data_IF_881885081761
#
_entry.id   IF_881885081761
#
_cell.length_a   1.000
_cell.length_b   1.000
_cell.length_c   1.000
_cell.angle_alpha   90.00
_cell.angle_beta   90.00
_cell.angle_gamma   90.00
#
_symmetry.space_group_name_H-M   'P 1'
#
loop_
_entity.id
_entity.type
_entity.pdbx_description
1 polymer ?
#
# COMPACT_ATOMS: atom_id res chain seq x y z
N UNK A 1 31.89 14.20 14.47
CA UNK A 1 32.26 13.22 15.04
C UNK A 1 30.40 12.20 14.85
N UNK A 2 30.12 11.85 14.11
CA UNK A 2 28.86 10.85 14.16
C UNK A 2 28.35 10.44 15.22
N UNK A 3 27.41 10.46 15.70
CA UNK A 3 26.41 9.94 16.51
C UNK A 3 26.43 8.81 16.82
N UNK A 4 26.74 7.87 17.72
CA UNK A 4 27.25 6.40 17.72
C UNK A 4 25.79 5.69 17.80
N UNK A 5 24.61 6.06 18.13
CA UNK A 5 23.33 5.96 17.75
C UNK A 5 23.14 5.82 16.51
N UNK A 6 23.43 6.59 15.81
CA UNK A 6 22.84 6.04 14.17
C UNK A 6 23.98 5.21 13.72
N UNK A 7 22.96 4.45 13.41
CA UNK A 7 23.65 2.98 12.28
C UNK A 7 24.95 3.44 11.20
N UNK A 8 26.18 2.96 10.98
CA UNK A 8 26.56 2.90 10.06
C UNK A 8 26.78 2.41 8.91
N UNK A 9 26.85 3.13 7.74
CA UNK A 9 26.67 2.58 6.34
C UNK A 9 27.52 1.25 6.54
N UNK A 10 26.65 0.13 5.38
CA UNK A 10 27.87 -0.93 5.20
C UNK A 10 29.41 -0.39 4.90
N UNK A 11 30.46 -1.45 5.23
CA UNK A 11 31.64 -0.57 4.73
C UNK A 11 32.15 -0.74 3.15
N UNK A 12 31.16 -1.79 2.45
CA UNK A 12 31.39 -1.94 1.11
C UNK A 12 30.58 -0.66 -0.14
N UNK A 13 29.76 0.18 0.97
CA UNK A 13 29.13 0.97 0.15
C UNK A 13 29.57 2.32 0.08
N UNK A 14 30.15 2.76 -1.08
CA UNK A 14 30.95 3.46 -1.30
C UNK A 14 29.81 4.89 -1.79
N UNK A 15 30.48 5.77 -1.16
CA UNK A 15 29.50 7.39 -1.48
C UNK A 15 30.43 8.06 -2.38
N UNK A 16 29.69 9.02 -3.50
CA UNK A 16 31.03 9.70 -3.98
C UNK A 16 30.27 10.92 -3.75
N UNK A 17 28.83 11.39 -3.51
CA UNK A 17 27.79 12.42 -2.79
C UNK A 17 27.31 12.13 -1.75
N UNK A 18 26.73 13.21 -1.04
CA UNK A 18 25.87 12.57 0.51
C UNK A 18 24.76 11.63 -0.01
N UNK A 19 24.31 10.75 0.82
CA UNK A 19 22.85 10.09 0.80
C UNK A 19 22.55 10.18 2.01
N UNK A 20 21.12 10.40 1.69
CA UNK A 20 20.15 11.11 2.94
C UNK A 20 18.78 9.72 2.77
N UNK A 21 18.88 9.12 4.31
CA UNK A 21 18.09 7.74 4.11
C UNK A 21 16.77 8.83 4.77
N UNK A 22 15.69 8.55 4.14
CA UNK A 22 14.49 9.21 5.19
C UNK A 22 13.83 8.64 4.73
N UNK A 23 11.92 8.81 5.40
CA UNK A 23 10.72 8.50 5.87
C UNK A 23 10.04 9.75 5.92
N UNK A 24 8.39 9.22 5.84
CA UNK A 24 7.82 10.46 6.14
C UNK A 24 6.41 9.74 6.45
N UNK A 25 5.81 10.65 7.41
CA UNK A 25 4.70 10.34 7.64
C UNK A 25 3.16 11.40 6.92
N UNK A 26 2.15 10.80 6.87
CA UNK A 26 0.91 11.61 6.24
C UNK A 26 -0.16 11.41 6.24
N UNK A 27 -0.79 12.95 5.97
CA UNK A 27 -2.32 11.86 6.33
C UNK A 27 -3.06 11.04 5.87
N UNK A 28 -2.87 10.68 4.70
CA UNK A 28 -2.78 9.33 3.94
C UNK A 28 -1.63 9.06 2.58
N UNK A 29 -2.76 8.37 1.44
CA UNK A 29 -2.10 7.85 0.80
C UNK A 29 -2.18 8.33 -0.69
N UNK A 30 -2.70 8.96 -0.93
CA UNK A 30 -3.00 9.89 -1.94
C UNK A 30 -1.91 10.86 -2.26
N UNK A 31 -0.69 10.65 -2.90
CA UNK A 31 0.32 11.87 -2.90
C UNK A 31 -0.13 13.56 -3.57
N UNK A 32 -1.13 13.46 -4.18
CA UNK A 32 -2.05 15.07 -4.69
C UNK A 32 -2.70 15.81 -3.66
N UNK A 33 -3.33 14.93 -2.85
CA UNK A 33 -4.36 15.57 -1.69
C UNK A 33 -3.65 15.46 -0.46
N UNK A 34 -3.12 14.34 -0.07
CA UNK A 34 -2.72 14.06 1.57
C UNK A 34 -1.39 15.13 1.46
N UNK A 35 -1.04 15.52 3.12
CA UNK A 35 -0.14 15.84 3.43
C UNK A 35 0.50 15.28 4.36
N UNK A 36 2.08 16.05 4.40
CA UNK A 36 3.57 15.28 4.82
C UNK A 36 2.88 15.76 6.53
N UNK A 37 2.96 14.98 7.62
CA UNK A 37 2.70 15.22 9.02
C UNK A 37 3.91 15.41 10.16
N UNK A 38 5.13 14.41 9.34
CA UNK A 38 6.50 14.38 9.72
C UNK A 38 7.17 13.63 8.86
N UNK A 39 8.78 14.70 8.76
CA UNK A 39 9.84 13.85 7.83
C UNK A 39 11.17 13.33 8.87
N UNK A 40 11.58 12.10 9.02
CA UNK A 40 12.68 11.55 9.45
C UNK A 40 13.53 11.79 8.13
N UNK A 41 14.87 12.10 8.94
CA UNK A 41 16.31 11.44 7.78
C UNK A 41 17.18 11.57 8.26
N UNK A 42 18.28 10.59 7.82
CA UNK A 42 19.60 11.01 8.02
C UNK A 42 20.50 10.99 6.66
N UNK A 43 21.17 11.97 7.36
CA UNK A 43 22.36 12.71 5.73
C UNK A 43 23.65 11.82 6.36
N UNK A 44 24.63 10.93 4.96
CA UNK A 44 25.59 10.83 5.32
C UNK A 44 26.58 11.07 4.31
N UNK A 45 27.48 11.87 4.94
CA UNK A 45 28.52 12.31 4.37
C UNK A 45 29.69 11.55 3.11
N UNK A 46 30.43 11.60 2.94
CA UNK A 46 31.48 10.80 1.74
C UNK A 46 32.84 10.79 2.86
N UNK A 47 32.49 11.83 3.51
CA UNK A 47 33.86 11.91 4.49
C UNK A 47 33.65 11.26 5.97
N UNK A 48 32.34 10.78 5.71
CA UNK A 48 31.74 9.46 7.36
C UNK A 48 31.35 10.71 8.58
N UNK A 49 31.19 12.11 8.16
CA UNK A 49 30.04 12.02 8.58
C UNK A 49 28.35 12.16 8.65
N UNK A 50 27.88 12.27 9.81
CA UNK A 50 26.45 12.13 9.78
C UNK A 50 25.62 13.62 10.29
N UNK A 51 24.00 13.69 10.04
CA UNK A 51 23.52 14.59 10.61
C UNK A 51 22.22 13.85 10.37
N UNK A 52 20.99 13.94 11.44
CA UNK A 52 20.26 13.35 11.90
C UNK A 52 19.01 14.47 12.24
N UNK A 53 18.00 14.39 11.81
CA UNK A 53 16.97 15.81 11.92
C UNK A 53 15.57 14.63 11.75
N UNK A 54 14.93 15.15 12.78
CA UNK A 54 13.24 14.94 12.57
C UNK A 54 12.07 16.38 12.70
N UNK A 55 11.39 16.01 11.52
CA UNK A 55 10.53 17.41 12.08
C UNK A 55 9.10 17.08 12.23
N UNK A 56 8.02 17.68 12.96
CA UNK A 56 6.41 17.39 12.90
C UNK A 56 6.50 18.52 11.90
N UNK A 57 5.37 18.19 11.41
CA UNK A 57 4.82 19.30 10.23
C UNK A 57 3.36 19.89 10.67
N UNK A 58 2.95 20.73 10.46
CA UNK A 58 1.43 21.09 10.02
C UNK A 58 0.97 20.79 9.19
N UNK A 59 -0.15 20.33 8.80
CA UNK A 59 -0.39 19.67 7.05
C UNK A 59 -1.37 20.36 6.80
N UNK A 60 -2.11 21.33 7.44
CA UNK A 60 -3.12 22.53 7.39
C UNK A 60 -4.53 21.51 7.30
N UNK A 61 -4.28 20.54 7.11
CA UNK A 61 -6.26 19.55 6.92
C UNK A 61 -6.39 18.71 7.79
N UNK A 62 -7.22 18.63 8.53
CA UNK A 62 -7.49 17.57 9.75
C UNK A 62 -6.49 15.94 9.39
N UNK A 63 -5.89 15.69 10.07
CA UNK A 63 -5.53 14.34 10.17
C UNK A 63 -6.38 13.17 10.39
N UNK A 64 -6.98 12.08 9.61
CA UNK A 64 -7.73 10.71 9.25
C UNK A 64 -7.24 10.19 10.70
N UNK A 65 -8.34 9.35 11.73
CA UNK A 65 -8.20 8.72 12.91
C UNK A 65 -7.78 7.24 12.05
N UNK A 66 -7.55 7.11 10.14
CA UNK A 66 -6.82 5.73 10.32
C UNK A 66 -5.18 5.92 10.14
N UNK A 67 -5.36 7.05 9.67
CA UNK A 67 -3.30 7.71 9.43
C UNK A 67 -3.17 8.04 10.79
N UNK A 68 -3.72 8.43 12.49
CA UNK A 68 -3.40 8.60 13.48
C UNK A 68 -3.04 7.25 14.65
N UNK A 69 -3.87 6.42 13.88
CA UNK A 69 -3.71 4.87 14.14
C UNK A 69 -2.55 4.14 13.67
N UNK A 70 -1.98 4.43 12.64
CA UNK A 70 -0.67 4.12 12.28
C UNK A 70 0.21 4.70 12.43
N UNK A 71 0.41 6.20 12.35
CA UNK A 71 1.85 6.55 12.99
C UNK A 71 1.76 7.48 14.39
N UNK A 72 0.66 7.32 14.79
CA UNK A 72 0.72 8.00 16.05
C UNK A 72 0.15 9.80 16.60
N UNK A 73 0.46 10.04 14.95
CA UNK A 73 0.37 11.73 15.22
C UNK A 73 -0.85 12.21 15.19
N UNK A 74 -1.37 12.87 15.79
CA UNK A 74 -2.43 13.72 16.21
C UNK A 74 -2.56 15.26 15.68
N UNK A 75 -3.78 15.57 15.41
CA UNK A 75 -3.94 17.20 15.17
C UNK A 75 -3.09 17.91 16.21
N UNK A 76 -3.54 17.42 17.70
CA UNK A 76 -2.59 18.49 18.76
C UNK A 76 -1.52 18.14 18.62
N UNK A 77 -0.49 17.42 17.85
CA UNK A 77 0.70 16.96 18.35
C UNK A 77 1.51 18.26 17.16
N UNK A 78 0.45 18.45 16.37
CA UNK A 78 1.06 18.94 15.08
C UNK A 78 0.56 20.78 14.86
N UNK A 79 -0.38 21.19 15.68
CA UNK A 79 -0.81 22.49 15.79
C UNK A 79 0.07 23.11 15.91
N UNK A 80 0.76 23.55 16.43
CA UNK A 80 2.13 25.20 16.72
C UNK A 80 3.34 24.30 16.15
N UNK A 81 3.01 23.03 15.10
CA UNK A 81 4.22 22.56 14.24
C UNK A 81 4.59 23.65 12.99
N UNK A 82 5.28 24.13 12.41
CA UNK A 82 5.44 24.54 11.09
C UNK A 82 5.25 24.15 9.72
N UNK A 83 4.39 24.45 8.77
CA UNK A 83 3.62 23.80 7.78
C UNK A 83 5.38 23.70 7.05
N UNK A 84 4.84 22.44 6.18
CA UNK A 84 6.06 22.07 5.30
C UNK A 84 6.22 23.25 4.11
N UNK A 85 5.88 24.47 3.91
CA UNK A 85 6.22 25.81 2.99
C UNK A 85 7.47 26.42 3.97
N UNK A 86 6.60 26.45 5.34
CA UNK A 86 7.97 27.37 6.16
C UNK A 86 9.10 26.67 6.05
N UNK A 87 9.13 25.31 5.94
CA UNK A 87 10.81 23.98 6.44
C UNK A 87 10.74 24.09 4.44
N UNK A 88 10.30 24.06 3.92
CA UNK A 88 10.93 23.80 2.70
C UNK A 88 12.23 23.94 2.09
N UNK A 89 12.54 25.61 2.73
CA UNK A 89 14.56 25.85 2.63
C UNK A 89 15.17 25.06 3.08
N UNK A 90 14.60 25.17 4.62
CA UNK A 90 15.37 24.47 5.91
C UNK A 90 15.79 22.39 5.09
N UNK A 91 14.20 21.99 4.60
CA UNK A 91 14.47 20.76 3.81
C UNK A 91 15.13 20.80 2.82
N UNK A 92 15.03 21.64 1.99
CA UNK A 92 15.51 21.52 0.48
C UNK A 92 17.29 21.13 1.14
N UNK A 93 17.87 22.36 2.16
CA UNK A 93 19.45 22.05 2.28
C UNK A 93 19.53 20.86 2.52
N UNK A 94 19.03 20.25 3.72
CA UNK A 94 19.25 18.67 3.42
C UNK A 94 18.97 17.84 3.07
N UNK A 95 18.30 18.20 1.85
CA UNK A 95 18.59 16.87 0.62
C UNK A 95 19.92 17.53 -0.64
N UNK A 96 20.44 18.55 -0.20
CA UNK A 96 21.31 19.38 -1.36
C UNK A 96 22.29 18.43 -1.69
N UNK A 97 22.35 18.25 -3.22
CA UNK A 97 23.50 17.80 -3.55
C UNK A 97 23.49 16.09 -3.36
N UNK A 98 22.20 15.50 -2.59
CA UNK A 98 22.45 14.42 -2.33
C UNK A 98 21.51 13.30 -2.99
N UNK A 99 22.00 11.98 -3.08
CA UNK A 99 21.50 10.65 -3.63
C UNK A 99 20.37 10.43 -2.47
N UNK A 100 19.52 9.60 -2.68
CA UNK A 100 18.01 9.11 -2.02
C UNK A 100 18.45 7.65 -1.41
N UNK A 101 17.71 7.40 -0.19
CA UNK A 101 17.37 5.53 0.28
C UNK A 101 16.54 6.32 1.63
N UNK A 102 15.60 4.53 1.53
CA UNK A 102 14.53 4.52 2.29
C UNK A 102 13.42 3.15 2.05
N UNK A 103 12.87 3.02 3.07
CA UNK A 103 11.97 1.89 2.29
C UNK A 103 10.80 1.62 1.67
N UNK A 104 10.41 1.42 0.19
CA UNK A 104 9.16 1.83 -0.46
C UNK A 104 8.98 3.26 -1.08
N UNK A 105 10.67 3.91 -1.36
CA UNK A 105 10.85 5.14 -0.95
C UNK A 105 10.47 5.72 -2.60
N UNK A 106 10.66 4.81 -3.55
CA UNK A 106 10.39 4.83 -4.70
C UNK A 106 8.49 4.95 -4.69
N UNK A 107 8.26 4.11 -4.24
CA UNK A 107 6.41 3.96 -4.49
C UNK A 107 6.12 4.74 -3.48
N UNK A 108 6.36 5.58 -3.24
CA UNK A 108 5.49 6.69 -1.84
C UNK A 108 6.03 8.22 -2.23
N UNK A 109 7.01 8.26 -0.53
CA UNK A 109 8.25 8.88 0.00
C UNK A 109 8.76 10.36 -1.22
N UNK A 110 9.16 9.56 -2.03
CA UNK A 110 9.96 10.41 -3.27
C UNK A 110 9.15 11.20 -4.07
N UNK A 111 7.78 10.88 -4.28
CA UNK A 111 6.51 11.09 -4.89
C UNK A 111 5.87 12.66 -3.80
N UNK A 112 5.31 11.92 -3.18
CA UNK A 112 5.06 12.61 -2.23
C UNK A 112 6.19 14.24 -1.55
N UNK A 113 7.30 13.52 -1.28
CA UNK A 113 7.94 15.03 -1.22
C UNK A 113 8.36 15.51 -2.29
N UNK A 114 7.92 15.73 -3.54
CA UNK A 114 7.95 16.17 -4.58
C UNK A 114 6.95 17.01 -4.85
N UNK A 115 5.57 16.59 -4.48
CA UNK A 115 4.18 17.01 -4.11
C UNK A 115 4.53 18.23 -3.19
N UNK A 116 4.81 18.03 -1.79
CA UNK A 116 4.36 18.97 -1.01
C UNK A 116 6.56 20.18 -1.62
N UNK A 117 7.08 19.88 -2.38
CA UNK A 117 7.85 20.91 -2.47
C UNK A 117 6.76 21.86 -3.79
N UNK A 118 6.66 20.77 -4.63
CA UNK A 118 5.95 21.66 -5.54
C UNK A 118 4.85 22.89 -5.15
N UNK A 119 3.88 21.97 -4.46
CA UNK A 119 3.11 23.31 -3.70
C UNK A 119 3.75 24.26 -2.78
N UNK A 120 4.87 24.10 -1.94
CA UNK A 120 5.78 25.30 -1.80
C UNK A 120 6.51 25.83 -2.32
N UNK A 121 6.26 26.09 -3.63
CA UNK A 121 7.02 26.77 -4.82
C UNK A 121 8.36 26.66 -4.50
N UNK A 122 8.81 25.50 -4.25
CA UNK A 122 10.69 24.98 -4.03
C UNK A 122 10.38 24.10 -5.05
N UNK A 123 11.56 24.03 -5.79
CA UNK A 123 11.61 22.95 -7.13
C UNK A 123 12.73 21.88 -5.95
N UNK A 124 12.32 20.70 -6.59
CA UNK A 124 12.54 19.37 -5.90
C UNK A 124 12.62 18.48 -6.75
N UNK A 125 13.79 18.03 -7.28
CA UNK A 125 13.86 17.12 -8.76
C UNK A 125 14.79 15.81 -8.19
N UNK A 126 13.56 14.76 -8.49
CA UNK A 126 14.77 13.21 -8.59
C UNK A 126 15.92 13.55 -9.89
N UNK A 127 15.73 13.62 -11.28
CA UNK A 127 16.48 13.90 -12.09
C UNK A 127 18.01 14.35 -11.41
N UNK A 128 18.76 13.11 -12.20
CA UNK A 128 20.23 13.28 -11.57
C UNK A 128 20.68 12.54 -10.04
N UNK A 129 19.64 12.15 -9.00
CA UNK A 129 20.04 11.28 -8.29
C UNK A 129 19.54 10.21 -8.26
N UNK A 130 20.39 9.59 -7.75
CA UNK A 130 20.29 7.95 -7.44
C UNK A 130 19.11 7.63 -6.54
N UNK A 131 18.95 6.92 -6.53
CA UNK A 131 17.31 6.51 -5.53
C UNK A 131 17.58 4.97 -5.22
N UNK A 132 17.98 4.66 -3.73
CA UNK A 132 18.34 3.45 -3.12
C UNK A 132 16.95 2.83 -2.26
N UNK A 133 16.29 1.80 -2.80
CA UNK A 133 14.94 1.40 -2.56
C UNK A 133 15.40 0.16 -1.91
N UNK A 134 15.48 0.01 -0.21
CA UNK A 134 15.91 -1.20 0.75
C UNK A 134 14.72 -2.26 0.06
N UNK A 135 13.26 -2.07 -0.02
CA UNK A 135 11.83 -3.12 -0.20
C UNK A 135 12.39 -3.51 -1.28
N UNK A 136 12.60 -3.00 -2.19
CA UNK A 136 13.10 -3.50 -4.21
C UNK A 136 14.42 -4.09 -3.91
N UNK A 137 15.15 -3.80 -3.31
CA UNK A 137 16.55 -4.82 -2.86
C UNK A 137 16.09 -6.26 -1.66
N UNK A 138 15.17 -5.93 -0.92
CA UNK A 138 14.92 -6.99 -0.43
C UNK A 138 13.81 -7.84 -1.35
N UNK A 139 12.90 -7.15 -1.73
CA UNK A 139 12.13 -8.60 -3.06
C UNK A 139 12.92 -8.90 -4.36
N UNK A 140 13.81 -8.32 -4.39
CA UNK A 140 14.90 -9.13 -5.85
C UNK A 140 15.94 -9.97 -4.80
N UNK A 141 15.79 -10.11 -3.60
CA UNK A 141 16.70 -11.01 -2.74
C UNK A 141 15.71 -12.22 -2.17
N UNK A 142 15.12 -11.97 -1.67
CA UNK A 142 14.00 -12.89 -1.31
C UNK A 142 12.58 -12.99 -1.72
N UNK A 143 13.17 -14.29 -2.99
CA UNK A 143 11.66 -14.67 -3.72
C UNK A 143 10.18 -14.58 -2.73
N UNK A 144 9.16 -14.68 -2.86
CA UNK A 144 7.87 -14.84 -2.70
C UNK A 144 7.56 -16.07 -3.03
N UNK A 145 7.89 -17.17 -3.20
CA UNK A 145 7.78 -18.32 -4.26
C UNK A 145 7.79 -19.73 -3.68
N UNK A 146 6.93 -20.33 -3.75
CA UNK A 146 6.80 -21.67 -3.20
C UNK A 146 8.03 -22.41 -2.71
N UNK A 147 9.18 -22.08 -3.55
CA UNK A 147 10.54 -22.68 -2.82
C UNK A 147 11.43 -21.66 -1.77
N UNK A 148 10.82 -20.36 -1.88
CA UNK A 148 11.07 -19.45 -0.30
C UNK A 148 10.50 -19.60 0.54
N UNK A 149 8.76 -20.12 0.45
CA UNK A 149 8.04 -20.48 1.81
C UNK A 149 8.47 -21.94 1.87
N UNK A 150 9.10 -23.33 1.52
CA UNK A 150 9.04 -24.34 1.49
C UNK A 150 10.20 -24.20 2.37
N UNK A 151 11.66 -23.11 2.28
CA UNK A 151 12.56 -23.10 2.65
C UNK A 151 12.26 -22.32 4.56
N UNK A 152 11.71 -21.23 4.03
CA UNK A 152 11.26 -20.38 5.33
C UNK A 152 10.76 -20.74 6.54
N UNK A 153 9.46 -21.61 6.01
CA UNK A 153 8.83 -22.49 7.03
C UNK A 153 8.97 -24.30 7.42
N UNK A 154 9.95 -24.63 6.42
CA UNK A 154 10.01 -26.13 6.71
C UNK A 154 11.69 -26.37 6.30
N UNK A 155 12.45 -25.29 6.34
CA UNK A 155 14.17 -26.01 6.45
C UNK A 155 14.32 -26.32 5.16
N UNK A 156 13.73 -26.98 4.10
CA UNK A 156 13.91 -27.39 2.93
C UNK A 156 14.23 -27.12 1.78
N UNK A 157 15.02 -27.43 0.79
CA UNK A 157 14.99 -26.99 -0.85
C UNK A 157 13.98 -27.63 -1.63
N UNK A 158 13.51 -27.16 -2.39
CA UNK A 158 12.25 -27.36 -3.83
C UNK A 158 12.97 -28.36 -4.83
N UNK A 159 13.19 -29.68 -4.28
CA UNK A 159 14.07 -29.90 -5.24
C UNK A 159 13.66 -30.43 -6.96
N UNK A 160 12.28 -30.58 -6.45
CA UNK A 160 11.33 -30.89 -7.98
C UNK A 160 10.77 -29.24 -8.37
N UNK A 161 10.60 -28.75 -8.56
CA UNK A 161 10.10 -27.19 -8.76
C UNK A 161 9.40 -27.55 -10.08
N UNK A 162 8.50 -26.71 -10.47
CA UNK A 162 7.29 -27.01 -11.44
C UNK A 162 7.44 -28.19 -12.25
N UNK A 163 7.65 -29.22 -11.30
CA UNK A 163 6.70 -30.53 -11.52
C UNK A 163 5.35 -30.36 -10.06
N UNK A 164 3.80 -30.66 -11.15
CA UNK A 164 2.93 -30.46 -10.42
C UNK A 164 2.47 -31.54 -8.88
N UNK A 165 2.67 -32.34 -8.92
CA UNK A 165 2.72 -33.73 -7.78
C UNK A 165 4.02 -32.71 -6.61
N UNK A 166 5.04 -32.13 -7.09
CA UNK A 166 6.17 -31.91 -6.34
C UNK A 166 5.48 -30.65 -5.67
N UNK A 167 5.10 -29.76 -6.59
CA UNK A 167 4.35 -28.71 -5.85
C UNK A 167 3.37 -28.96 -5.08
N UNK A 168 2.77 -29.93 -5.36
CA UNK A 168 1.27 -29.87 -4.44
C UNK A 168 1.91 -30.72 -2.76
N UNK A 169 2.90 -31.75 -3.23
CA UNK A 169 3.78 -31.85 -1.83
C UNK A 169 4.18 -30.50 -1.12
N UNK A 170 4.40 -30.04 -1.63
CA UNK A 170 5.57 -28.55 -1.30
C UNK A 170 4.44 -27.62 -0.60
N UNK A 171 3.48 -27.68 -1.24
CA UNK A 171 1.84 -26.47 -0.72
C UNK A 171 2.02 -27.61 0.60
N UNK A 172 1.31 -28.71 0.86
CA UNK A 172 0.63 -29.13 1.91
C UNK A 172 1.77 -29.20 3.34
N UNK A 173 3.39 -29.14 2.79
CA UNK A 173 4.82 -28.87 3.67
C UNK A 173 4.45 -27.48 4.38
N UNK A 174 4.06 -26.39 3.28
CA UNK A 174 4.13 -25.48 3.89
C UNK A 174 3.18 -25.08 4.70
N UNK A 175 2.22 -25.58 4.20
CA UNK A 175 0.50 -25.51 5.35
C UNK A 175 0.99 -26.00 6.24
N UNK A 176 1.71 -27.01 6.88
CA UNK A 176 1.84 -27.54 8.26
C UNK A 176 2.76 -26.74 9.14
N UNK A 177 3.96 -26.62 7.38
CA UNK A 177 4.55 -25.34 8.50
C UNK A 177 4.20 -23.76 9.12
N UNK A 178 3.47 -23.52 8.46
CA UNK A 178 2.59 -22.51 8.35
C UNK A 178 1.05 -22.52 10.06
N UNK A 179 0.53 -23.53 10.22
CA UNK A 179 -0.11 -24.13 11.40
C UNK A 179 1.14 -23.99 12.59
N UNK A 180 2.07 -24.68 12.15
CA UNK A 180 3.25 -24.77 13.27
C UNK A 180 3.55 -23.54 13.82
N UNK A 181 4.01 -22.59 12.77
CA UNK A 181 4.30 -21.32 13.27
C UNK A 181 3.36 -20.20 13.71
N UNK A 182 2.74 -20.07 13.21
CA UNK A 182 1.26 -19.36 13.79
C UNK A 182 0.31 -19.86 14.40
N UNK A 183 0.07 -19.66 15.90
CA UNK A 183 -1.09 -20.28 16.81
C UNK A 183 -2.73 -19.71 16.30
N UNK A 184 -2.39 -18.40 15.93
CA UNK A 184 -3.95 -17.10 15.59
C UNK A 184 -4.47 -17.81 13.87
N UNK A 185 -3.85 -18.79 13.48
CA UNK A 185 -4.51 -19.40 12.07
C UNK A 185 -6.12 -19.78 12.78
N UNK A 186 -6.85 -19.89 11.96
CA UNK A 186 -8.24 -20.28 11.81
C UNK A 186 -7.85 -21.97 11.57
N UNK A 187 -8.68 -22.29 12.25
CA UNK A 187 -8.22 -23.99 12.87
C UNK A 187 -9.50 -24.49 11.21
N UNK A 188 -10.24 -24.05 11.24
CA UNK A 188 -11.46 -24.34 9.98
C UNK A 188 -11.48 -24.01 8.45
N UNK A 189 -12.54 -24.57 7.81
CA UNK A 189 -11.67 -23.81 6.36
C UNK A 189 -12.55 -22.60 6.08
N UNK A 190 -13.54 -22.49 6.70
CA UNK A 190 -14.18 -21.18 6.50
C UNK A 190 -13.30 -19.86 6.69
N UNK A 191 -13.06 -19.73 7.80
CA UNK A 191 -12.19 -18.97 8.56
C UNK A 191 -10.82 -18.86 7.70
N UNK A 192 -10.28 -20.03 7.62
CA UNK A 192 -9.31 -20.17 7.03
C UNK A 192 -9.34 -19.19 5.19
N UNK A 193 -10.62 -19.58 4.89
CA UNK A 193 -11.13 -19.00 3.31
C UNK A 193 -11.17 -17.42 3.71
N UNK A 194 -11.63 -17.34 4.70
CA UNK A 194 -11.94 -15.12 4.97
C UNK A 194 -10.49 -15.09 5.57
N UNK A 195 -9.77 -15.59 6.18
CA UNK A 195 -8.16 -15.10 6.25
C UNK A 195 -7.51 -15.03 4.94
N UNK A 196 -7.64 -15.98 3.92
CA UNK A 196 -7.09 -15.83 2.74
C UNK A 196 -7.41 -14.99 1.54
N UNK A 197 -8.86 -14.73 1.66
CA UNK A 197 -9.44 -13.63 0.61
C UNK A 197 -10.68 -12.53 1.35
N UNK A 198 -9.75 -12.28 2.40
CA UNK A 198 -10.96 -11.61 3.23
C UNK A 198 -11.70 -10.09 2.39
N UNK A 199 -12.80 -10.88 1.77
CA UNK A 199 -13.80 -10.35 1.21
C UNK A 199 -14.68 -8.68 2.16
N UNK A 200 -14.92 -7.69 1.15
CA UNK A 200 -15.54 -6.84 1.61
C UNK A 200 -16.87 -7.25 1.80
N UNK A 201 -17.96 -7.05 2.92
CA UNK A 201 -19.13 -7.71 3.47
C UNK A 201 -19.96 -6.64 1.97
N UNK A 202 -20.11 -6.22 1.45
CA UNK A 202 -20.19 -4.83 0.47
C UNK A 202 -20.84 -5.38 -0.77
N UNK A 203 -19.18 -6.73 -1.15
CA UNK A 203 -19.41 -6.91 -2.64
C UNK A 203 -20.02 -7.83 -2.51
N UNK A 204 -21.14 -7.31 -4.26
CA UNK A 204 -22.37 -8.06 -4.36
C UNK A 204 -21.84 -9.07 -5.55
N UNK A 205 -20.57 -9.04 -6.34
CA UNK A 205 -19.40 -9.58 -7.11
C UNK A 205 -17.98 -10.51 -6.37
N UNK A 206 -17.39 -11.52 -7.16
CA UNK A 206 -16.09 -11.57 -6.09
C UNK A 206 -15.34 -10.49 -6.10
N UNK A 207 -14.75 -9.69 -7.11
CA UNK A 207 -14.27 -9.01 -7.90
C UNK A 207 -14.32 -7.61 -7.16
N UNK A 208 -15.41 -7.36 -6.33
CA UNK A 208 -16.03 -5.85 -5.99
C UNK A 208 -16.14 -4.84 -6.83
N UNK A 209 -16.66 -5.03 -7.94
CA UNK A 209 -16.87 -4.48 -9.50
C UNK A 209 -18.60 -3.73 -9.06
N UNK A 210 -19.36 -4.79 -8.41
CA UNK A 210 -20.71 -4.65 -8.00
C UNK A 210 -20.27 -4.71 -6.16
N UNK A 211 -21.25 -3.45 -5.92
CA UNK A 211 -21.42 -3.42 -4.18
C UNK A 211 -22.74 -3.14 -3.91
N UNK A 212 -23.10 -3.79 -3.05
CA UNK A 212 -24.18 -3.24 -1.74
C UNK A 212 -24.46 -1.88 -1.73
N UNK A 213 -24.87 -0.92 -1.97
CA UNK A 213 -25.16 0.20 -1.33
C UNK A 213 -26.52 0.88 -1.22
N UNK A 214 -27.29 1.16 -0.08
CA UNK A 214 -28.43 1.61 0.31
C UNK A 214 -29.44 0.48 -0.10
N UNK A 215 -29.10 -0.79 0.03
CA UNK A 215 -29.89 -1.79 -0.50
C UNK A 215 -30.29 -2.31 -2.04
N UNK A 216 -29.67 -1.44 -2.64
CA UNK A 216 -29.20 -1.86 -4.02
C UNK A 216 -27.76 -2.22 -4.62
N UNK A 217 -27.74 -2.55 -5.60
CA UNK A 217 -26.49 -2.98 -5.90
C UNK A 217 -25.81 -1.96 -7.29
N UNK A 218 -24.57 -1.38 -6.75
CA UNK A 218 -24.41 -0.28 -7.65
C UNK A 218 -22.70 -0.30 -8.30
N UNK A 219 -22.32 0.45 -9.06
CA UNK A 219 -20.81 -0.13 -9.78
C UNK A 219 -19.63 0.41 -8.74
N UNK A 220 -18.66 -0.17 -8.68
CA UNK A 220 -17.78 0.31 -7.84
C UNK A 220 -16.74 0.60 -8.92
N UNK A 221 -16.92 0.69 -10.33
CA UNK A 221 -15.72 1.00 -10.73
C UNK A 221 -15.97 2.25 -12.09
N UNK A 222 -15.49 2.66 -13.02
CA UNK A 222 -15.08 3.75 -13.63
C UNK A 222 -15.82 4.88 -13.30
N UNK A 223 -16.46 5.40 -14.77
CA UNK A 223 -17.27 6.45 -14.43
C UNK A 223 -18.64 6.57 -14.32
N UNK A 224 -19.23 4.74 -14.02
CA UNK A 224 -20.80 4.73 -13.26
C UNK A 224 -20.64 4.44 -11.72
N UNK A 225 -19.21 4.46 -11.29
CA UNK A 225 -19.03 3.87 -10.08
C UNK A 225 -20.26 5.07 -8.94
N UNK A 226 -20.94 4.08 -7.73
CA UNK A 226 -21.97 4.45 -7.35
C UNK A 226 -23.71 4.70 -8.07
N UNK A 227 -23.29 4.22 -8.95
CA UNK A 227 -24.73 4.02 -10.09
C UNK A 227 -25.36 3.20 -9.97
N UNK A 228 -26.69 3.17 -9.96
CA UNK A 228 -27.31 1.82 -9.54
C UNK A 228 -27.02 1.00 -10.90
N UNK A 229 -27.00 -0.39 -10.57
CA UNK A 229 -27.35 -1.45 -11.37
C UNK A 229 -28.73 -1.66 -12.14
N UNK A 230 -29.64 -1.27 -11.54
CA UNK A 230 -31.29 -1.13 -12.20
C UNK A 230 -31.45 -0.03 -12.78
N UNK A 231 -30.95 1.19 -12.73
CA UNK A 231 -31.14 2.25 -13.37
C UNK A 231 -29.88 2.33 -14.69
N UNK A 232 -28.71 2.06 -14.78
CA UNK A 232 -28.04 1.60 -15.68
C UNK A 232 -28.73 0.79 -16.82
N UNK A 233 -29.26 -0.42 -16.16
CA UNK A 233 -29.96 -1.34 -17.02
C UNK A 233 -30.92 -0.50 -17.78
N UNK A 234 -31.86 0.40 -17.42
CA UNK A 234 -32.74 1.15 -17.75
C UNK A 234 -32.34 2.05 -18.42
N UNK A 235 -31.70 3.10 -18.44
CA UNK A 235 -31.42 4.09 -19.30
C UNK A 235 -29.77 3.91 -19.92
N UNK A 236 -29.15 3.19 -19.42
CA UNK A 236 -27.34 3.09 -20.68
C UNK A 236 -26.97 1.75 -20.97
N UNK A 237 -28.46 1.22 -22.43
CA UNK A 237 -27.71 -0.19 -22.65
C UNK A 237 -26.53 -0.38 -23.29
N UNK A 238 -25.88 0.52 -23.64
CA UNK A 238 -24.92 0.28 -24.77
C UNK A 238 -23.73 0.30 -23.53
N UNK A 239 -23.65 1.04 -22.58
CA UNK A 239 -22.56 0.15 -21.23
C UNK A 239 -22.75 -0.78 -21.07
N UNK A 240 -24.08 -1.30 -20.62
CA UNK A 240 -24.21 -2.97 -20.68
C UNK A 240 -23.53 -3.86 -21.43
N UNK A 241 -24.02 -4.04 -22.34
CA UNK A 241 -23.58 -4.54 -24.13
C UNK A 241 -22.39 -4.14 -23.99
N UNK A 242 -21.56 -3.67 -24.03
CA UNK A 242 -20.14 -3.40 -23.39
C UNK A 242 -19.39 -4.15 -21.99
N UNK A 243 -20.14 -3.93 -21.20
CA UNK A 243 -19.30 -4.90 -20.26
C UNK A 243 -19.38 -6.16 -20.24
N UNK A 244 -20.87 -6.77 -21.05
CA UNK A 244 -20.93 -7.87 -20.95
C UNK A 244 -20.08 -8.48 -22.07
N UNK A 245 -19.50 -7.94 -22.98
CA UNK A 245 -18.81 -8.31 -23.85
C UNK A 245 -17.21 -7.98 -23.50
N UNK A 246 -16.92 -7.39 -22.50
CA UNK A 246 -15.59 -6.73 -22.24
C UNK A 246 -15.40 -7.69 -20.87
N UNK A 247 -13.86 -7.86 -20.88
CA UNK A 247 -13.37 -8.89 -20.16
C UNK A 247 -13.25 -8.86 -18.48
N UNK A 248 -14.66 -8.91 -18.15
CA UNK A 248 -15.20 -9.02 -16.76
C UNK A 248 -15.35 -10.19 -16.53
N UNK A 249 -15.44 -10.22 -14.54
CA UNK A 249 -15.24 -12.13 -14.42
C UNK A 249 -17.06 -12.41 -14.81
N UNK A 250 -17.09 -14.23 -14.41
CA UNK A 250 -18.07 -14.29 -15.29
C UNK A 250 -19.29 -14.47 -14.02
N UNK A 251 -19.15 -13.85 -13.08
CA UNK A 251 -20.12 -13.47 -12.29
C UNK A 251 -20.90 -12.43 -11.93
N UNK A 252 -20.11 -11.46 -12.16
CA UNK A 252 -20.40 -10.08 -12.60
C UNK A 252 -20.75 -9.74 -13.63
N UNK A 253 -20.53 -10.29 -15.05
CA UNK A 253 -21.76 -10.97 -16.05
C UNK A 253 -23.10 -11.44 -15.69
N UNK A 254 -22.92 -12.45 -14.95
CA UNK A 254 -24.35 -13.06 -14.47
C UNK A 254 -25.24 -12.71 -13.60
N UNK A 255 -24.70 -11.44 -12.80
CA UNK A 255 -25.71 -10.49 -12.02
C UNK A 255 -26.17 -9.62 -13.20
N UNK A 256 -25.71 -8.94 -14.36
CA UNK A 256 -25.74 -8.03 -14.68
C UNK A 256 -26.77 -8.53 -16.03
N UNK A 257 -26.39 -9.95 -16.07
CA UNK A 257 -27.28 -10.88 -17.38
C UNK A 257 -28.73 -10.87 -16.92
N UNK A 258 -28.78 -11.13 -15.52
CA UNK A 258 -30.26 -11.29 -14.58
C UNK A 258 -30.86 -10.10 -14.14
N UNK A 259 -30.00 -8.90 -14.36
CA UNK A 259 -30.62 -7.66 -14.07
C UNK A 259 -31.16 -7.11 -15.20
N UNK A 260 -30.61 -7.21 -16.46
CA UNK A 260 -31.18 -7.50 -18.27
C UNK A 260 -32.55 -8.26 -18.20
N UNK A 261 -32.43 -8.97 -17.52
CA UNK A 261 -33.68 -10.44 -17.24
C UNK A 261 -35.02 -9.61 -16.40
N UNK A 262 -34.86 -9.01 -15.79
CA UNK A 262 -35.88 -7.95 -14.18
C UNK A 262 -35.38 -8.44 -13.13
N UNK A 263 -34.14 -9.85 -12.89
CA UNK A 263 -33.92 -10.46 -11.93
C UNK A 263 -32.71 -9.63 -11.18
N UNK A 264 -33.27 -9.00 -10.12
CA UNK A 264 -32.00 -8.49 -8.91
C UNK A 264 -31.78 -9.47 -7.86
N UNK A 265 -30.68 -9.71 -7.40
CA UNK A 265 -30.57 -10.17 -6.34
C UNK A 265 -31.17 -9.49 -4.70
N UNK A 266 -31.57 -10.41 -3.98
CA UNK A 266 -31.84 -9.42 -2.96
C UNK A 266 -30.79 -9.03 -1.70
N UNK A 267 -30.56 -8.06 -0.79
CA UNK A 267 -29.48 -7.01 -0.39
C UNK A 267 -29.16 -8.67 0.78
N UNK A 268 -27.58 -8.94 1.28
CA UNK A 268 -28.01 -9.95 2.77
C UNK A 268 -28.60 -9.54 3.49
N UNK A 269 -28.49 -10.63 4.62
CA UNK A 269 -29.09 -9.74 5.74
C UNK A 269 -27.92 -8.84 6.36
N UNK A 270 -28.19 -7.86 7.50
CA UNK A 270 -27.38 -6.73 7.87
C UNK A 270 -26.72 -7.72 8.67
N UNK A 271 -25.64 -7.67 8.74
CA UNK A 271 -24.52 -8.00 9.51
C UNK A 271 -25.11 -7.58 10.99
N UNK A 272 -24.63 -8.41 11.56
CA UNK A 272 -25.15 -8.15 13.60
C UNK A 272 -23.75 -7.47 14.04
N UNK A 273 -24.58 -6.11 14.72
CA UNK A 273 -23.35 -5.40 14.93
C UNK A 273 -22.23 -6.29 15.32
N UNK A 274 -20.86 -5.99 15.47
CA UNK A 274 -20.15 -6.91 16.76
C UNK A 274 -20.23 -6.64 18.32
N UNK A 275 -20.32 -7.95 18.28
CA UNK A 275 -20.71 -8.57 20.05
C UNK A 275 -19.48 -7.65 21.05
#
# INVERSE_FOLDING_TARGET
MSDPSIPALPERLRLDKPLVVFDLEATGLNKRTDRIVAIALVRYEPIGTTEQVSYLLNPGIPIPEDAVRIHGISDADVQDAPSFAEMAETLAEHFAGADLAGYNVLGYDSEMLTEEFARANRPFSLEGRRVLDAQRIFFRKEPRDLSAALRYYCGEAHENSHDALGDVLATIRVLAGQFKMYADLPADLDGLNEYCDPRDPSWADRAGRLKWAKGEIVFNFGKFQGQSLRDTVAHDPNFITWLLRSDFPDDTKQIVRDAVSGKFPEPPPAAAPPA
#
